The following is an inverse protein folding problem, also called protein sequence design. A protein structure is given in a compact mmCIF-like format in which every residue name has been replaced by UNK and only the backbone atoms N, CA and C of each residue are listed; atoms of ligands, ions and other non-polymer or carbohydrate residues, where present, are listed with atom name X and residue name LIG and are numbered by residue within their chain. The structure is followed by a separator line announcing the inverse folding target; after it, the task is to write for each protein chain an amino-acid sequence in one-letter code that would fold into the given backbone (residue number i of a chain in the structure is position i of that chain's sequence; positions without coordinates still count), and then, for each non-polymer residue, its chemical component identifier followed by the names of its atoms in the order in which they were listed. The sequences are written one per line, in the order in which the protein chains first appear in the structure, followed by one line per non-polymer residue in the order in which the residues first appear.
data_IF_322071063260
#
_entry.id   IF_322071063260
#
_cell.length_a   1.000
_cell.length_b   1.000
_cell.length_c   1.000
_cell.angle_alpha   90.00
_cell.angle_beta   90.00
_cell.angle_gamma   90.00
#
_symmetry.space_group_name_H-M   'P 1'
#
loop_
_entity.id
_entity.type
_entity.pdbx_description
1 polymer ?
#
# COMPACT_ATOMS: atom_id res chain seq x y z
N UNK A 1 -19.17 0.60 -15.24
CA UNK A 1 -18.95 -0.65 -14.22
C UNK A 1 -19.93 -1.37 -14.44
N UNK A 2 -19.78 -2.54 -14.31
CA UNK A 2 -21.13 -3.70 -14.24
C UNK A 2 -21.20 -3.55 -12.62
N UNK A 3 -22.49 -4.44 -12.58
CA UNK A 3 -23.09 -4.45 -11.17
C UNK A 3 -22.38 -5.57 -9.83
N UNK A 4 -21.81 -6.50 -10.78
CA UNK A 4 -20.69 -7.24 -10.50
C UNK A 4 -19.61 -6.63 -9.98
N UNK A 5 -18.75 -5.98 -10.91
CA UNK A 5 -17.69 -5.05 -10.71
C UNK A 5 -17.93 -4.21 -9.46
N UNK A 6 -18.89 -3.42 -9.64
CA UNK A 6 -19.36 -2.42 -8.65
C UNK A 6 -19.48 -3.10 -6.89
N UNK A 7 -19.85 -4.44 -6.98
CA UNK A 7 -19.83 -5.40 -5.37
C UNK A 7 -18.35 -5.81 -5.46
N UNK A 8 -17.62 -6.00 -6.25
CA UNK A 8 -16.22 -6.49 -6.13
C UNK A 8 -15.27 -5.32 -5.41
N UNK A 9 -15.70 -4.04 -5.60
CA UNK A 9 -14.88 -2.64 -5.19
C UNK A 9 -15.66 -2.39 -3.96
N UNK A 10 -16.78 -2.30 -3.79
CA UNK A 10 -17.32 -2.53 -2.63
C UNK A 10 -16.84 -3.57 -1.18
N UNK A 11 -17.28 -4.94 -1.73
CA UNK A 11 -16.20 -5.58 -0.70
C UNK A 11 -14.91 -5.56 -0.44
N UNK A 12 -13.86 -5.16 -1.82
CA UNK A 12 -12.26 -4.66 -1.36
C UNK A 12 -12.15 -3.77 -0.68
N UNK A 13 -13.12 -2.25 -0.77
CA UNK A 13 -12.95 -1.20 0.01
C UNK A 13 -13.44 -1.48 1.65
N UNK A 14 -14.60 -2.54 1.71
CA UNK A 14 -14.98 -3.01 3.02
C UNK A 14 -13.84 -4.13 3.76
N UNK A 15 -13.35 -4.79 3.19
CA UNK A 15 -11.95 -5.72 3.66
C UNK A 15 -10.73 -4.53 3.66
N UNK A 16 -10.41 -4.01 3.03
CA UNK A 16 -9.58 -2.81 3.09
C UNK A 16 -9.37 -1.93 4.75
N UNK A 17 -10.69 -1.71 4.89
CA UNK A 17 -10.76 -0.82 6.20
C UNK A 17 -10.69 -1.95 6.88
N UNK A 18 -11.48 -3.07 7.45
CA UNK A 18 -10.91 -4.01 8.47
C UNK A 18 -9.64 -3.98 8.37
N UNK A 19 -8.85 -4.47 7.18
CA UNK A 19 -7.26 -4.63 7.49
C UNK A 19 -6.82 -3.16 8.31
N UNK A 20 -7.18 -2.07 7.21
CA UNK A 20 -6.35 -0.90 8.21
C UNK A 20 -6.39 -0.64 9.83
N UNK A 21 -7.98 -1.16 10.08
CA UNK A 21 -7.95 -1.06 11.52
C UNK A 21 -7.85 -1.97 12.46
N UNK A 22 -7.01 -3.54 11.72
CA UNK A 22 -6.61 -4.46 12.27
C UNK A 22 -4.83 -4.34 12.38
N UNK A 23 -4.62 -3.52 10.83
CA UNK A 23 -3.24 -3.09 10.67
C UNK A 23 -2.64 -1.98 12.54
N UNK A 24 -3.70 -0.87 12.51
CA UNK A 24 -3.73 -0.25 13.66
C UNK A 24 -3.29 -0.60 15.01
N UNK A 25 -4.43 -2.10 15.27
CA UNK A 25 -4.58 -2.66 16.68
C UNK A 25 -2.70 -3.44 16.42
N UNK A 26 -2.79 -4.12 15.53
CA UNK A 26 -1.40 -4.96 15.45
C UNK A 26 0.00 -4.11 15.56
N UNK A 27 0.18 -2.92 14.87
CA UNK A 27 1.09 -2.26 14.83
C UNK A 27 1.09 -1.73 15.92
N UNK A 28 0.30 -0.54 16.82
CA UNK A 28 -0.01 0.58 17.77
C UNK A 28 0.02 0.02 19.12
N UNK A 29 -0.88 -1.08 19.10
CA UNK A 29 -1.72 -1.52 20.15
C UNK A 29 -0.66 -2.78 20.64
N UNK A 30 -0.36 -4.05 19.98
CA UNK A 30 -0.34 -5.47 19.93
C UNK A 30 1.47 -5.15 19.92
N UNK A 31 1.88 -4.22 18.84
CA UNK A 31 3.40 -4.31 18.88
C UNK A 31 4.10 -5.59 17.93
N UNK A 32 3.09 -5.28 16.94
CA UNK A 32 3.27 -6.95 16.19
C UNK A 32 3.69 -6.70 14.68
N UNK A 33 3.99 -5.22 14.44
CA UNK A 33 4.33 -4.74 13.27
C UNK A 33 4.83 -6.05 12.40
N UNK A 34 5.72 -6.27 12.75
CA UNK A 34 6.99 -7.28 11.75
C UNK A 34 5.87 -8.72 11.77
N UNK A 35 4.79 -9.47 12.47
CA UNK A 35 4.36 -10.61 12.27
C UNK A 35 3.74 -10.87 10.78
N UNK A 36 3.93 -11.75 10.25
CA UNK A 36 3.37 -11.79 9.19
C UNK A 36 2.23 -12.34 8.42
N UNK A 37 1.42 -11.91 7.17
CA UNK A 37 0.17 -11.85 7.02
C UNK A 37 -0.13 -12.62 5.65
N UNK A 38 -0.12 -13.80 5.75
CA UNK A 38 0.10 -14.89 4.12
C UNK A 38 -1.27 -14.61 3.33
N UNK A 39 -2.35 -14.28 4.67
CA UNK A 39 -3.72 -14.37 3.44
C UNK A 39 -4.09 -12.84 2.98
N UNK A 40 -3.05 -12.24 3.41
CA UNK A 40 -2.89 -10.63 2.88
C UNK A 40 -2.22 -10.53 1.37
N UNK A 41 -0.96 -11.47 1.33
CA UNK A 41 -0.24 -11.70 0.28
C UNK A 41 -1.01 -10.67 -0.85
N UNK A 42 -1.66 -10.79 -1.36
CA UNK A 42 -2.43 -10.63 -2.68
C UNK A 42 -2.72 -8.99 -2.86
N UNK A 43 -3.31 -8.64 -1.45
CA UNK A 43 -3.45 -6.96 -1.08
C UNK A 43 -2.15 -6.34 -0.97
N UNK A 44 -0.92 -6.81 -1.46
CA UNK A 44 1.09 -6.84 -1.27
C UNK A 44 1.13 -6.04 0.33
N UNK A 45 0.56 -7.08 1.15
CA UNK A 45 0.66 -7.01 2.39
C UNK A 45 1.45 -7.90 2.92
N UNK A 46 2.33 -8.04 3.43
CA UNK A 46 3.61 -9.03 3.85
C UNK A 46 4.33 -9.05 5.36
N UNK A 47 3.42 -8.12 6.73
CA UNK A 47 3.38 -7.92 7.34
C UNK A 47 2.46 -6.90 7.99
N UNK A 48 2.31 -7.08 8.91
CA UNK A 48 1.02 -5.83 9.55
C UNK A 48 1.53 -4.60 9.44
N UNK A 49 2.93 -3.80 9.62
CA UNK A 49 3.34 -2.58 9.03
C UNK A 49 2.87 -2.23 7.92
N UNK A 50 2.67 -2.92 6.95
CA UNK A 50 2.39 -2.53 5.82
C UNK A 50 0.65 -2.64 5.53
N UNK A 51 0.26 -3.14 6.28
CA UNK A 51 -1.50 -3.39 6.60
C UNK A 51 -1.83 -1.75 6.46
N UNK A 52 -1.24 -1.07 7.65
CA UNK A 52 -2.01 -0.22 7.61
C UNK A 52 -2.19 1.11 6.71
N UNK A 53 -0.41 0.79 5.91
CA UNK A 53 -0.78 2.17 4.91
C UNK A 53 -1.34 1.18 3.68
N UNK A 54 -1.17 0.23 3.21
CA UNK A 54 -2.02 -0.48 1.60
C UNK A 54 -3.32 -0.38 2.18
N UNK A 55 -4.09 -0.84 3.38
CA UNK A 55 -5.14 -1.14 4.17
C UNK A 55 -5.88 0.06 3.79
N UNK A 56 -4.87 1.64 3.96
CA UNK A 56 -5.76 2.86 3.60
C UNK A 56 -5.77 2.98 1.99
N UNK A 57 -4.80 2.47 1.33
CA UNK A 57 -4.34 2.51 0.32
C UNK A 57 -5.26 2.12 -0.80
N UNK A 58 -6.12 0.96 -0.47
CA UNK A 58 -6.97 0.34 -1.19
C UNK A 58 -8.17 0.46 -0.76
N UNK A 59 -9.04 1.34 0.09
CA UNK A 59 -9.58 1.40 0.66
C UNK A 59 -10.20 2.74 -0.42
N UNK A 60 -9.19 4.04 -0.15
CA UNK A 60 -9.08 5.03 -0.92
C UNK A 60 -9.12 4.59 -2.60
N UNK A 61 -8.39 4.17 -2.88
CA UNK A 61 -8.19 3.35 -4.36
C UNK A 61 -9.94 2.92 -4.87
N UNK A 62 -10.54 1.88 -4.01
CA UNK A 62 -11.89 1.39 -4.11
C UNK A 62 -12.68 2.28 -4.02
N UNK A 63 -12.72 3.34 -3.14
CA UNK A 63 -13.88 3.76 -3.27
C UNK A 63 -13.80 4.79 -3.96
N UNK A 64 -13.16 5.31 -4.82
CA UNK A 64 -12.49 6.61 -6.02
C UNK A 64 -12.79 6.06 -7.19
N UNK A 65 -12.89 4.62 -7.27
CA UNK A 65 -13.06 3.46 -8.84
C UNK A 65 -14.64 3.70 -8.84
N UNK A 66 -14.70 3.35 -7.59
CA UNK A 66 -16.26 2.69 -7.20
C UNK A 66 -17.63 4.32 -7.49
N UNK A 67 -16.79 5.51 -7.06
CA UNK A 67 -17.40 6.82 -6.81
C UNK A 67 -17.60 7.17 -8.87
N UNK A 68 -16.61 7.28 -9.46
CA UNK A 68 -16.16 7.32 -10.98
C UNK A 68 -16.90 6.85 -12.10
N UNK A 69 -16.98 5.30 -11.43
CA UNK A 69 -17.75 4.14 -11.93
C UNK A 69 -16.83 3.47 -13.10
N UNK A 70 -15.12 3.57 -12.79
CA UNK A 70 -14.59 3.09 -13.74
C UNK A 70 -13.62 1.83 -13.17
N UNK A 71 -14.05 0.83 -13.55
CA UNK A 71 -13.30 -0.19 -13.60
C UNK A 71 -11.80 -0.49 -14.08
N UNK A 72 -11.71 0.07 -15.51
CA UNK A 72 -10.33 0.01 -16.06
C UNK A 72 -9.44 0.60 -15.41
N UNK A 73 -9.76 2.19 -14.93
CA UNK A 73 -8.64 2.52 -13.71
C UNK A 73 -8.46 1.79 -12.62
N UNK A 74 -9.09 0.70 -11.89
CA UNK A 74 -8.95 0.26 -10.75
C UNK A 74 -8.07 -1.04 -11.12
N UNK A 75 -8.26 -1.55 -12.68
CA UNK A 75 -7.18 -2.67 -13.07
C UNK A 75 -5.75 -1.83 -13.34
N UNK A 76 -5.51 -0.98 -14.05
CA UNK A 76 -4.44 -0.36 -14.04
C UNK A 76 -3.93 -0.22 -12.75
N UNK A 77 -4.57 0.61 -11.85
CA UNK A 77 -4.10 0.51 -10.30
C UNK A 77 -3.70 -0.88 -9.64
N UNK A 78 -3.89 -1.82 -9.71
CA UNK A 78 -4.06 -2.74 -9.65
C UNK A 78 -2.78 -3.57 -10.04
N UNK A 79 -2.76 -3.43 -11.84
CA UNK A 79 -1.52 -3.12 -12.17
C UNK A 79 0.02 -2.94 -11.96
N UNK A 80 -0.06 -1.64 -11.93
CA UNK A 80 0.66 -0.40 -11.57
C UNK A 80 1.11 -0.88 -9.83
N UNK A 81 0.53 -1.33 -9.55
CA UNK A 81 0.84 -1.31 -7.86
C UNK A 81 1.31 -2.86 -7.88
N UNK A 82 1.19 -3.66 -8.50
CA UNK A 82 1.72 -4.84 -8.40
C UNK A 82 3.42 -4.81 -9.18
N UNK A 83 3.64 -3.45 -10.07
CA UNK A 83 4.92 -3.43 -10.51
C UNK A 83 5.53 -2.77 -9.58
N UNK A 84 5.53 -1.82 -9.03
CA UNK A 84 6.07 -0.91 -8.28
C UNK A 84 6.39 -1.93 -6.50
N UNK A 85 5.31 -2.74 -6.31
CA UNK A 85 5.42 -3.82 -5.12
C UNK A 85 6.68 -4.13 -5.02
N UNK A 86 6.50 -5.44 -6.80
CA UNK A 86 7.49 -6.30 -6.43
C UNK A 86 8.71 -5.80 -6.88
N UNK A 87 8.59 -4.39 -7.36
CA UNK A 87 10.06 -4.25 -8.02
C UNK A 87 10.84 -3.80 -6.35
N UNK A 88 9.91 -2.76 -5.34
CA UNK A 88 10.51 -2.42 -4.33
C UNK A 88 10.48 -3.37 -3.54
N UNK A 89 10.32 -4.49 -3.15
CA UNK A 89 11.05 -5.58 -3.10
C UNK A 89 11.99 -6.45 -2.59
N UNK A 90 12.54 -6.40 -4.55
CA UNK A 90 13.45 -6.51 -5.15
C UNK A 90 14.67 -6.06 -4.68
N UNK A 91 14.24 -4.47 -4.99
CA UNK A 91 15.49 -3.62 -4.40
C UNK A 91 15.40 -3.77 -2.87
N UNK A 92 14.69 -4.03 -2.32
CA UNK A 92 14.69 -3.87 -0.51
C UNK A 92 15.92 -5.68 -0.15
N UNK A 93 15.40 -6.22 -0.48
CA UNK A 93 16.15 -7.27 -0.61
C UNK A 93 17.22 -7.25 -1.01
N UNK A 94 17.60 -6.84 -1.93
CA UNK A 94 19.03 -6.72 -2.81
C UNK A 94 19.79 -6.32 -1.80
N UNK A 95 19.68 -4.44 -1.24
CA UNK A 95 20.17 -3.86 -0.33
C UNK A 95 20.51 -4.58 0.81
N UNK A 96 19.54 -5.34 1.53
CA UNK A 96 19.56 -6.23 2.46
C UNK A 96 20.82 -7.03 2.46
N UNK A 97 20.62 -8.06 1.69
CA UNK A 97 22.15 -8.97 1.46
C UNK A 97 23.23 -8.19 0.75
N UNK A 98 23.17 -7.23 0.68
CA UNK A 98 24.91 -6.50 0.12
C UNK A 98 25.13 -5.34 0.69
N UNK A 99 24.31 -4.54 1.65
CA UNK A 99 24.49 -3.23 2.15
C UNK A 99 24.84 -3.81 3.61
N UNK A 100 25.02 -2.66 4.36
CA UNK A 100 25.62 -2.62 5.80
C UNK A 100 23.72 -1.28 5.77
N UNK A 101 22.98 -1.64 6.60
CA UNK A 101 22.34 -0.59 7.13
C UNK A 101 22.74 0.38 7.89
N UNK A 102 22.87 1.70 6.83
CA UNK A 102 22.86 2.72 8.14
C UNK A 102 21.79 3.69 7.78
N UNK A 103 20.72 3.96 8.81
CA UNK A 103 19.54 4.24 8.97
C UNK A 103 19.70 5.15 9.53
N UNK A 104 18.62 6.39 9.67
CA UNK A 104 18.55 7.20 10.73
C UNK A 104 17.76 6.70 11.94
N UNK A 105 17.76 7.28 13.47
CA UNK A 105 17.50 6.82 14.48
C UNK A 105 15.56 7.02 14.34
N UNK A 106 14.91 5.77 14.04
CA UNK A 106 13.60 5.63 13.85
C UNK A 106 12.67 6.77 15.00
N UNK A 107 12.97 7.08 16.06
CA UNK A 107 12.47 8.03 17.13
C UNK A 107 12.54 9.08 16.59
N UNK A 108 12.86 9.21 15.26
CA UNK A 108 13.08 11.15 15.04
C UNK A 108 12.52 11.34 14.00
N UNK A 109 11.81 9.75 13.27
CA UNK A 109 10.67 9.80 12.00
C UNK A 109 9.10 10.23 12.30
N UNK A 110 8.78 10.77 11.94
CA UNK A 110 7.54 11.45 12.19
C UNK A 110 6.93 9.60 11.88
N UNK A 111 5.48 9.80 12.80
CA UNK A 111 4.97 8.40 13.01
C UNK A 111 5.36 7.38 13.78
N UNK A 112 6.62 7.50 14.79
CA UNK A 112 7.54 6.42 15.46
C UNK A 112 6.23 6.26 16.65
N UNK A 113 5.29 6.97 16.92
CA UNK A 113 4.30 6.48 17.82
C UNK A 113 3.30 5.42 17.31
N UNK A 114 2.88 5.28 15.62
CA UNK A 114 2.09 4.49 14.95
C UNK A 114 2.74 3.04 14.96
N UNK A 115 4.30 3.10 14.79
CA UNK A 115 5.12 2.10 14.49
C UNK A 115 6.63 1.90 15.39
N UNK A 116 6.28 1.14 16.49
CA UNK A 116 7.49 1.52 17.40
C UNK A 116 8.77 0.38 16.62
N UNK A 117 9.78 1.03 17.05
CA UNK A 117 11.35 0.18 16.47
C UNK A 117 11.52 0.90 15.03
N UNK A 118 11.65 -0.04 14.17
CA UNK A 118 12.52 -0.34 12.98
C UNK A 118 11.19 -0.54 12.37
N UNK A 119 9.88 -0.92 12.62
CA UNK A 119 8.79 -1.14 11.47
C UNK A 119 8.49 0.07 10.88
N UNK A 120 8.76 1.36 11.18
CA UNK A 120 8.42 2.62 10.87
C UNK A 120 9.53 2.63 9.64
N UNK A 121 10.01 1.76 9.06
CA UNK A 121 10.42 1.87 7.68
C UNK A 121 10.10 1.32 7.01
N UNK A 122 9.21 0.02 6.97
CA UNK A 122 8.10 -0.31 6.69
C UNK A 122 7.07 0.72 5.88
N UNK A 123 6.85 1.37 6.90
CA UNK A 123 5.36 2.31 6.70
C UNK A 123 5.92 3.46 6.03
N UNK A 124 7.42 3.99 5.94
CA UNK A 124 7.66 5.06 5.10
C UNK A 124 7.70 4.28 3.63
N UNK A 125 8.36 2.68 3.55
CA UNK A 125 8.74 2.07 2.44
C UNK A 125 7.05 1.70 1.59
N UNK A 126 6.33 1.75 1.89
CA UNK A 126 5.02 1.21 1.69
C UNK A 126 4.67 2.64 1.16
N UNK A 127 4.21 3.29 2.26
CA UNK A 127 4.10 4.93 1.60
C UNK A 127 4.07 5.26 0.53
N UNK A 128 5.76 5.12 0.37
CA UNK A 128 6.35 5.71 -0.92
C UNK A 128 6.20 5.12 -2.00
N UNK A 129 6.03 4.06 -1.87
CA UNK A 129 4.93 3.25 -2.70
C UNK A 129 3.86 3.25 -3.07
N UNK A 130 2.88 3.86 -2.11
CA UNK A 130 1.52 4.26 -2.92
C UNK A 130 1.64 5.49 -3.73
N UNK A 131 2.36 6.39 -3.14
CA UNK A 131 2.45 7.72 -3.97
C UNK A 131 3.39 7.40 -5.25
N UNK A 132 4.11 6.29 -5.29
CA UNK A 132 4.93 6.33 -6.73
C UNK A 132 3.94 5.77 -8.02
N UNK A 133 2.50 4.62 -7.16
CA UNK A 133 1.52 4.41 -7.95
C UNK A 133 0.84 5.50 -8.48
N UNK A 134 -0.17 6.57 -7.43
CA UNK A 134 -0.48 7.60 -7.55
C UNK A 134 0.20 8.18 -8.71
N UNK A 135 1.03 8.79 -8.28
CA UNK A 135 1.73 9.70 -9.28
C UNK A 135 2.19 9.10 -11.25
N UNK A 136 2.08 7.82 -11.03
CA UNK A 136 2.59 6.64 -12.37
C UNK A 136 1.08 6.87 -13.05
N UNK A 137 0.06 6.48 -12.19
CA UNK A 137 -1.54 6.62 -13.11
C UNK A 137 -1.74 7.72 -13.66
N UNK A 138 -1.04 9.15 -12.71
CA UNK A 138 -1.21 10.42 -12.82
C UNK A 138 -0.61 10.88 -13.68
N UNK A 139 0.57 10.40 -14.28
CA UNK A 139 1.21 10.67 -15.80
C UNK A 139 0.79 10.32 -16.48
N UNK A 140 0.41 8.69 -16.66
CA UNK A 140 -0.20 8.36 -18.09
C UNK A 140 -1.50 9.23 -18.33
N UNK A 141 -2.45 9.25 -17.38
CA UNK A 141 -3.68 10.71 -17.55
C UNK A 141 -2.95 11.81 -18.02
N UNK A 142 -2.11 12.07 -17.63
CA UNK A 142 -1.67 13.81 -18.09
C UNK A 142 -1.16 13.32 -19.99
N UNK A 143 -0.40 12.62 -19.48
CA UNK A 143 0.27 12.49 -20.86
C UNK A 143 -0.82 11.84 -22.09
N UNK A 144 -1.88 11.48 -21.53
CA UNK A 144 -2.92 10.87 -22.50
C UNK A 144 -3.75 12.06 -22.93
N UNK A 145 -3.91 13.29 -22.00
CA UNK A 145 -4.35 15.04 -22.21
C UNK A 145 -3.67 15.28 -22.71
N UNK A 146 -2.94 15.24 -23.11
CA UNK A 146 -1.37 16.09 -23.89
C UNK A 146 -1.61 15.43 -25.52
N UNK A 147 -1.96 14.50 -25.90
CA UNK A 147 -1.82 13.86 -27.35
C UNK A 147 -3.14 14.24 -27.94
N UNK A 148 -4.24 14.85 -26.89
CA UNK A 148 -5.92 14.75 -27.90
C UNK A 148 -5.96 16.15 -28.12
#
# INVERSE_FOLDING_TARGET
MSTLQAVLLLFIGIGSFGVLIKGLDESRRKKNAYRETPLLFFAGIFVWGDAVIFGLFWLVTTLWCFWIKDWELFRLIVAVFWVVRSLGETIYWLNQQFSTIERNPPRNLRGYELYQGDAIWFGYQTFWQSVMVVSIIATIYLASLWRG
#
